data_IF_917640441664
#
_entry.id   IF_917640441664
#
_cell.length_a   1.000
_cell.length_b   1.000
_cell.length_c   1.000
_cell.angle_alpha   90.00
_cell.angle_beta   90.00
_cell.angle_gamma   90.00
#
_symmetry.space_group_name_H-M   'P 1'
#
loop_
_entity.id
_entity.type
_entity.pdbx_description
1 polymer ?
#
# COMPACT_ATOMS: atom_id res chain seq x y z
N UNK A 1 38.49 -21.61 22.38
CA UNK A 1 37.18 -21.21 22.51
C UNK A 1 36.30 -21.08 23.54
N UNK A 2 36.65 -21.46 24.80
CA UNK A 2 36.10 -21.06 25.85
C UNK A 2 36.25 -19.66 26.45
N UNK A 3 37.29 -19.34 25.67
CA UNK A 3 38.20 -17.93 25.96
C UNK A 3 37.14 -17.09 25.30
N UNK A 4 36.78 -17.12 23.86
CA UNK A 4 36.20 -16.21 22.92
C UNK A 4 34.56 -16.32 23.17
N UNK A 5 33.93 -17.37 23.54
CA UNK A 5 32.49 -17.51 24.44
C UNK A 5 32.50 -16.72 25.61
N UNK A 6 33.65 -16.30 26.70
CA UNK A 6 33.47 -15.68 27.68
C UNK A 6 33.22 -14.45 27.54
N UNK A 7 34.33 -13.81 25.99
CA UNK A 7 34.38 -12.48 25.65
C UNK A 7 33.22 -12.03 25.43
N UNK A 8 32.51 -12.94 24.30
CA UNK A 8 31.33 -12.28 23.39
C UNK A 8 29.84 -12.71 24.49
N UNK A 9 29.95 -13.41 25.93
CA UNK A 9 28.83 -13.47 26.71
C UNK A 9 29.42 -12.23 27.67
N UNK A 10 30.22 -11.58 27.80
CA UNK A 10 30.64 -10.56 28.70
C UNK A 10 30.43 -9.33 27.83
N UNK A 11 30.31 -9.06 26.55
CA UNK A 11 30.05 -8.65 25.87
C UNK A 11 28.13 -8.31 25.55
N UNK A 12 27.53 -9.42 25.63
CA UNK A 12 26.60 -9.96 25.88
C UNK A 12 25.89 -9.09 26.91
N UNK A 13 26.30 -9.42 28.04
CA UNK A 13 25.56 -8.87 29.02
C UNK A 13 25.86 -7.34 29.27
N UNK A 14 27.19 -6.53 28.73
CA UNK A 14 27.17 -5.12 28.81
C UNK A 14 25.89 -4.45 27.51
N UNK A 15 25.52 -5.27 26.60
CA UNK A 15 24.90 -4.77 26.03
C UNK A 15 22.95 -4.77 26.26
N UNK A 16 23.00 -6.01 26.96
CA UNK A 16 22.25 -6.25 27.77
C UNK A 16 21.75 -5.53 28.73
N UNK A 17 22.70 -4.56 29.69
CA UNK A 17 22.54 -3.85 30.55
C UNK A 17 22.47 -2.17 30.18
N UNK A 18 22.81 -1.92 28.83
CA UNK A 18 23.08 -0.63 28.24
C UNK A 18 21.07 -0.72 27.61
N UNK A 19 20.62 -1.77 27.20
CA UNK A 19 19.34 -1.73 26.52
C UNK A 19 18.35 -1.98 28.07
N UNK A 20 18.46 -2.39 28.96
CA UNK A 20 17.86 -2.26 30.20
C UNK A 20 17.48 -1.17 30.64
N UNK A 21 18.86 -0.71 30.86
CA UNK A 21 18.66 1.33 31.50
C UNK A 21 17.98 1.75 30.96
N UNK A 22 18.19 1.67 29.44
CA UNK A 22 17.33 2.33 28.15
C UNK A 22 15.96 1.87 28.25
N UNK A 23 15.51 1.10 28.35
CA UNK A 23 14.15 0.61 28.97
C UNK A 23 13.10 1.08 29.82
N UNK A 24 14.05 0.34 31.06
CA UNK A 24 13.56 0.60 32.56
C UNK A 24 13.61 1.56 33.34
N UNK A 25 15.25 2.32 33.19
CA UNK A 25 15.54 3.33 34.18
C UNK A 25 15.33 4.49 33.86
N UNK A 26 15.77 4.50 32.40
CA UNK A 26 15.58 6.15 31.98
C UNK A 26 14.02 6.39 31.07
N UNK A 27 13.57 7.54 31.17
CA UNK A 27 12.06 8.03 31.03
C UNK A 27 12.25 8.39 29.41
N UNK A 28 11.76 7.67 28.03
CA UNK A 28 12.05 7.62 26.64
C UNK A 28 11.64 9.38 26.61
N UNK A 29 12.22 9.38 25.29
CA UNK A 29 12.43 11.00 25.00
C UNK A 29 10.67 10.65 24.57
N UNK A 30 10.08 12.21 24.24
CA UNK A 30 8.46 12.80 24.47
C UNK A 30 8.30 13.08 22.96
N UNK A 31 9.48 13.41 21.77
CA UNK A 31 9.35 13.82 20.60
C UNK A 31 10.67 14.23 20.24
N UNK A 32 10.37 14.48 19.30
CA UNK A 32 11.15 15.29 17.98
C UNK A 32 12.42 14.13 17.10
N UNK A 33 13.37 14.63 16.62
CA UNK A 33 14.38 13.27 16.22
C UNK A 33 14.93 12.45 17.36
N UNK A 34 14.82 12.53 18.61
CA UNK A 34 15.50 11.83 19.40
C UNK A 34 14.47 10.77 19.57
N UNK A 35 13.52 10.78 19.50
CA UNK A 35 12.36 9.15 19.64
C UNK A 35 12.82 8.31 18.60
N UNK A 36 13.33 8.68 17.32
CA UNK A 36 13.81 8.03 16.20
C UNK A 36 14.88 7.57 16.35
N UNK A 37 16.39 8.24 17.10
CA UNK A 37 17.17 7.82 17.62
C UNK A 37 17.09 6.66 18.66
N UNK A 38 16.64 6.70 19.70
CA UNK A 38 15.89 5.85 20.59
C UNK A 38 15.58 4.85 20.11
N UNK A 39 14.40 4.45 19.38
CA UNK A 39 14.23 3.61 18.50
C UNK A 39 15.56 2.80 18.03
N UNK A 40 15.95 3.45 17.04
CA UNK A 40 17.11 3.18 16.25
C UNK A 40 18.55 2.13 17.53
N UNK A 41 18.57 2.75 18.59
CA UNK A 41 19.37 2.49 19.65
C UNK A 41 18.69 1.40 19.99
N UNK A 42 17.14 1.26 20.59
CA UNK A 42 16.58 -0.25 20.77
C UNK A 42 17.00 -1.35 19.85
N UNK A 43 17.06 -1.09 18.46
CA UNK A 43 17.15 -2.14 17.30
C UNK A 43 18.75 -2.31 17.17
N UNK A 44 19.83 -1.57 17.02
CA UNK A 44 20.72 -2.02 17.48
C UNK A 44 21.03 -2.63 18.02
N UNK A 45 21.01 -2.19 19.92
CA UNK A 45 21.18 -3.28 20.82
C UNK A 45 20.71 -4.27 20.60
N UNK A 46 19.48 -4.60 20.55
CA UNK A 46 18.42 -5.75 20.34
C UNK A 46 19.37 -6.41 19.10
N UNK A 47 19.76 -5.96 18.16
CA UNK A 47 21.07 -6.95 17.43
C UNK A 47 22.46 -7.48 17.64
N UNK A 48 22.73 -6.09 18.23
CA UNK A 48 24.45 -6.69 18.38
C UNK A 48 24.22 -7.78 20.11
N UNK A 49 23.46 -7.96 20.77
CA UNK A 49 22.54 -9.07 21.95
C UNK A 49 23.20 -10.29 20.95
N UNK A 50 21.64 -10.19 20.25
CA UNK A 50 21.57 -11.38 19.31
C UNK A 50 22.83 -12.00 18.65
N UNK A 51 23.55 -11.23 17.52
CA UNK A 51 25.14 -11.78 17.62
C UNK A 51 25.64 -12.11 18.07
N UNK A 52 26.29 -11.53 19.89
CA UNK A 52 26.76 -12.26 20.42
C UNK A 52 26.40 -13.58 21.07
N UNK A 53 25.10 -13.39 21.49
CA UNK A 53 24.78 -15.07 21.78
C UNK A 53 24.62 -16.01 20.69
N UNK A 54 24.46 -15.66 19.43
CA UNK A 54 24.39 -16.34 18.69
C UNK A 54 26.14 -16.79 18.53
N UNK A 55 26.93 -16.25 18.59
CA UNK A 55 28.17 -16.51 18.70
C UNK A 55 28.26 -17.55 19.62
N UNK A 56 28.22 -17.16 20.49
CA UNK A 56 28.43 -17.99 21.96
C UNK A 56 27.58 -19.04 22.14
N UNK A 57 26.36 -19.16 21.39
CA UNK A 57 25.64 -20.94 21.47
C UNK A 57 26.33 -21.31 20.13
N UNK A 58 27.12 -21.00 19.32
CA UNK A 58 27.84 -21.78 18.42
C UNK A 58 29.43 -22.08 18.86
N UNK A 59 29.86 -21.43 19.82
CA UNK A 59 31.07 -22.16 20.76
C UNK A 59 30.50 -23.20 21.68
N UNK A 60 29.37 -23.27 22.19
CA UNK A 60 28.83 -23.93 23.41
C UNK A 60 28.47 -25.66 22.18
N UNK A 61 28.08 -25.44 21.29
CA UNK A 61 27.79 -25.82 20.40
C UNK A 61 28.75 -27.35 20.09
N UNK A 62 30.31 -26.24 19.39
CA UNK A 62 31.17 -26.62 18.81
C UNK A 62 32.38 -27.38 20.46
N UNK A 63 31.94 -27.21 21.59
CA UNK A 63 32.15 -27.98 22.72
C UNK A 63 31.64 -29.36 22.98
N UNK A 64 30.38 -29.26 22.45
CA UNK A 64 29.53 -30.53 22.72
C UNK A 64 28.56 -30.20 23.66
N UNK A 65 28.16 -28.83 24.04
CA UNK A 65 27.18 -28.55 24.76
C UNK A 65 25.31 -29.06 24.63
N UNK A 66 25.53 -29.09 23.65
CA UNK A 66 23.85 -29.40 22.70
C UNK A 66 24.09 -31.03 23.14
N UNK A 67 24.71 -32.05 22.85
CA UNK A 67 24.79 -33.46 23.12
C UNK A 67 23.42 -34.02 23.40
N UNK A 68 22.38 -33.38 24.44
CA UNK A 68 21.46 -34.07 24.64
C UNK A 68 20.10 -34.19 23.31
N UNK A 69 20.88 -33.88 22.02
CA UNK A 69 20.22 -34.07 20.67
C UNK A 69 21.32 -34.76 19.76
N UNK A 70 20.61 -35.80 19.15
CA UNK A 70 21.06 -36.43 17.66
C UNK A 70 21.62 -35.79 16.53
N UNK A 71 21.91 -35.94 15.45
CA UNK A 71 21.59 -35.97 13.94
C UNK A 71 21.81 -34.69 13.80
N UNK A 72 21.69 -34.42 12.38
CA UNK A 72 21.64 -32.81 11.53
C UNK A 72 20.39 -31.91 12.02
N UNK A 73 19.50 -32.65 12.49
CA UNK A 73 18.29 -32.35 13.21
C UNK A 73 18.89 -30.71 14.35
N UNK A 74 20.05 -31.50 15.54
CA UNK A 74 20.67 -30.61 16.40
C UNK A 74 21.03 -29.45 16.30
N UNK A 75 21.67 -28.72 14.35
CA UNK A 75 22.17 -27.64 14.36
C UNK A 75 20.88 -26.59 13.85
N UNK A 76 20.03 -27.24 13.35
CA UNK A 76 18.86 -26.79 13.09
C UNK A 76 17.76 -26.35 14.36
N UNK A 77 17.45 -27.07 14.78
CA UNK A 77 16.92 -26.55 16.13
C UNK A 77 17.42 -25.74 17.34
N UNK A 78 18.74 -25.65 17.03
CA UNK A 78 19.52 -24.83 18.12
C UNK A 78 19.24 -23.35 17.17
N UNK A 79 19.49 -23.32 15.91
CA UNK A 79 19.71 -21.91 15.02
C UNK A 79 18.13 -21.72 15.06
N UNK A 80 17.18 -22.39 15.09
CA UNK A 80 15.69 -22.30 14.91
C UNK A 80 15.43 -21.91 16.35
N UNK A 81 15.63 -22.31 17.12
CA UNK A 81 15.19 -21.97 18.33
C UNK A 81 16.28 -20.66 19.33
N UNK A 82 17.16 -20.59 18.91
CA UNK A 82 17.92 -19.16 18.77
C UNK A 82 17.24 -17.93 18.10
N UNK A 83 16.90 -18.21 17.00
CA UNK A 83 16.15 -17.11 16.25
C UNK A 83 14.51 -17.11 16.65
N UNK A 84 13.75 -18.00 17.22
CA UNK A 84 12.88 -17.85 17.60
C UNK A 84 12.98 -16.82 19.77
N UNK A 85 13.60 -17.23 20.35
CA UNK A 85 14.34 -16.17 21.63
C UNK A 85 14.58 -14.66 20.96
N UNK A 86 15.14 -14.83 19.89
CA UNK A 86 15.77 -13.36 19.61
C UNK A 86 14.47 -12.32 18.73
N UNK A 87 13.61 -13.48 18.12
CA UNK A 87 12.47 -12.43 17.99
C UNK A 87 11.64 -12.36 18.73
N UNK A 88 11.24 -12.85 19.83
CA UNK A 88 10.51 -12.96 20.86
C UNK A 88 11.09 -11.80 21.87
N UNK A 89 12.19 -11.77 21.94
CA UNK A 89 12.41 -10.93 22.72
C UNK A 89 12.64 -9.14 22.32
N UNK A 90 13.16 -9.11 21.12
CA UNK A 90 12.75 -8.43 20.14
C UNK A 90 11.53 -7.89 20.02
N UNK A 91 10.65 -8.81 19.79
CA UNK A 91 9.10 -8.01 19.84
C UNK A 91 9.01 -7.40 20.82
N UNK A 92 9.23 -8.59 21.96
CA UNK A 92 8.71 -7.59 23.37
C UNK A 92 9.21 -6.46 24.22
N UNK A 93 10.42 -6.31 23.68
CA UNK A 93 11.32 -5.32 23.71
C UNK A 93 10.33 -3.52 23.00
N UNK A 94 9.95 -4.05 21.85
CA UNK A 94 9.66 -3.21 20.95
C UNK A 94 8.22 -2.64 20.90
N UNK A 95 7.61 -3.45 21.80
CA UNK A 95 6.10 -3.51 21.92
C UNK A 95 5.78 -3.84 22.96
N UNK A 96 6.65 -3.02 24.44
CA UNK A 96 6.47 -3.33 25.70
C UNK A 96 5.56 -1.28 26.35
N UNK A 97 5.11 -0.63 25.24
CA UNK A 97 4.44 0.20 25.10
C UNK A 97 3.05 0.44 24.61
N UNK A 98 2.99 -0.22 23.45
CA UNK A 98 1.95 0.03 22.91
C UNK A 98 1.35 -1.38 22.32
N UNK A 99 1.89 -2.29 22.07
CA UNK A 99 2.15 -3.32 21.24
C UNK A 99 1.11 -4.97 21.90
N UNK A 100 0.62 -4.22 23.56
CA UNK A 100 -0.45 -5.40 24.38
C UNK A 100 -1.06 -4.82 24.54
N UNK A 101 -2.22 -4.14 24.41
CA UNK A 101 -3.07 -3.11 24.79
C UNK A 101 -4.48 -4.20 24.72
N UNK A 102 -4.45 -4.61 23.93
CA UNK A 102 -6.20 -5.92 23.95
C UNK A 102 -5.51 -7.23 24.42
N UNK A 103 -4.52 -7.57 25.39
CA UNK A 103 -4.06 -8.15 25.98
C UNK A 103 -4.93 -8.52 27.46
N UNK A 104 -5.37 -9.88 27.62
CA UNK A 104 -5.23 -9.19 29.46
C UNK A 104 -4.48 -8.66 30.14
N UNK A 105 -5.12 -8.11 31.38
CA UNK A 105 -4.19 -6.88 32.13
C UNK A 105 -2.79 -8.42 32.43
N UNK A 106 -3.37 -9.48 33.22
CA UNK A 106 -2.40 -9.99 33.57
C UNK A 106 -1.26 -10.87 32.45
N UNK A 107 -1.64 -10.69 31.31
CA UNK A 107 -0.59 -11.11 30.47
C UNK A 107 0.43 -10.09 29.95
N UNK A 108 -0.51 -8.68 29.83
CA UNK A 108 0.25 -7.66 29.66
C UNK A 108 1.44 -7.40 30.90
N UNK A 109 0.89 -7.49 31.81
CA UNK A 109 2.27 -7.09 33.27
C UNK A 109 3.38 -8.42 33.05
N UNK A 110 3.11 -9.52 32.77
CA UNK A 110 3.90 -10.28 32.68
C UNK A 110 4.87 -10.32 31.03
N UNK A 111 4.15 -9.84 30.18
CA UNK A 111 4.87 -10.02 28.84
C UNK A 111 6.15 -8.72 29.08
N UNK A 112 5.64 -7.30 29.89
CA UNK A 112 6.02 -6.38 30.29
C UNK A 112 8.09 -6.31 30.72
N UNK A 113 7.57 -7.64 31.87
CA UNK A 113 8.96 -8.10 32.24
C UNK A 113 10.02 -9.28 31.59
N UNK A 114 9.01 -10.28 30.02
CA UNK A 114 10.36 -10.64 29.35
C UNK A 114 11.35 -9.72 29.45
N UNK A 115 11.36 -9.26 28.01
CA UNK A 115 12.94 -7.89 28.08
C UNK A 115 14.04 -7.83 29.04
N UNK A 116 13.42 -7.71 30.45
CA UNK A 116 13.87 -7.22 31.83
C UNK A 116 14.78 -8.73 32.57
N UNK A 117 13.72 -10.11 32.47
CA UNK A 117 13.79 -11.20 33.05
C UNK A 117 14.75 -12.05 32.28
N UNK A 118 14.55 -12.73 30.83
CA UNK A 118 14.50 -13.92 30.01
C UNK A 118 16.24 -13.47 29.50
N UNK A 119 16.59 -12.59 29.09
CA UNK A 119 18.41 -12.43 28.49
C UNK A 119 18.99 -12.65 30.00
N UNK A 120 19.29 -12.16 30.83
CA UNK A 120 19.78 -12.62 32.08
C UNK A 120 20.20 -14.29 32.43
N UNK A 121 18.74 -14.71 32.61
CA UNK A 121 18.23 -16.18 32.47
C UNK A 121 19.05 -16.90 31.39
N UNK A 122 19.06 -16.08 29.98
CA UNK A 122 19.71 -16.62 28.74
C UNK A 122 21.42 -16.43 28.92
N UNK A 123 21.67 -15.31 29.67
CA UNK A 123 23.37 -15.22 29.57
C UNK A 123 24.20 -16.44 30.80
N UNK A 124 23.10 -16.71 31.69
CA UNK A 124 23.54 -17.46 32.90
C UNK A 124 23.55 -19.30 32.49
N UNK A 125 22.15 -19.01 31.62
CA UNK A 125 22.22 -20.40 31.08
C UNK A 125 23.86 -20.69 30.19
N UNK A 126 23.72 -19.20 29.23
CA UNK A 126 25.08 -19.98 28.45
C UNK A 126 26.66 -19.95 28.96
N UNK A 127 26.61 -19.30 30.29
CA UNK A 127 27.59 -19.55 30.70
C UNK A 127 27.93 -20.56 31.48
N UNK A 128 26.51 -21.45 32.12
CA UNK A 128 27.08 -22.61 32.50
C UNK A 128 26.79 -23.42 31.60
N UNK A 129 26.47 -23.62 30.72
CA UNK A 129 26.31 -24.38 29.30
C UNK A 129 28.37 -24.30 28.51
N UNK A 130 28.58 -23.03 28.96
CA UNK A 130 30.35 -22.78 28.46
C UNK A 130 31.71 -23.03 29.19
N UNK A 131 31.30 -22.85 30.32
CA UNK A 131 32.24 -23.56 31.33
C UNK A 131 32.00 -24.46 32.04
N UNK A 132 30.97 -25.12 32.67
CA UNK A 132 30.83 -26.60 33.02
C UNK A 132 30.37 -27.27 32.43
N UNK A 133 29.61 -27.32 31.36
CA UNK A 133 29.29 -28.19 30.28
C UNK A 133 27.78 -28.60 30.67
N UNK A 134 27.53 -29.61 30.14
CA UNK A 134 26.00 -30.49 30.40
C UNK A 134 26.08 -31.26 31.79
N UNK A 135 27.49 -32.03 31.84
CA UNK A 135 27.69 -33.27 32.73
C UNK A 135 28.23 -32.57 34.00
N UNK A 136 28.55 -31.32 34.22
CA UNK A 136 28.91 -30.41 35.61
C UNK A 136 28.05 -29.73 36.22
N UNK A 137 26.38 -29.63 35.31
CA UNK A 137 25.53 -28.73 35.95
C UNK A 137 24.10 -29.17 35.78
N UNK A 138 22.97 -29.16 36.66
CA UNK A 138 21.72 -29.78 36.72
C UNK A 138 21.19 -29.15 35.38
N UNK A 139 20.35 -30.14 35.18
CA UNK A 139 20.02 -30.41 33.78
C UNK A 139 18.79 -28.50 33.49
N UNK A 140 18.03 -28.86 34.54
CA UNK A 140 16.89 -27.46 35.07
C UNK A 140 18.13 -26.11 34.44
N UNK A 141 18.65 -26.10 35.04
CA UNK A 141 19.45 -24.42 35.08
C UNK A 141 20.03 -24.24 33.89
N UNK A 142 19.77 -24.81 32.40
CA UNK A 142 19.94 -24.64 31.41
C UNK A 142 19.10 -24.64 30.19
N UNK A 143 17.85 -25.77 30.96
CA UNK A 143 16.68 -26.40 30.12
C UNK A 143 15.62 -25.40 30.38
N UNK A 144 15.23 -24.62 31.73
CA UNK A 144 14.43 -24.24 31.78
C UNK A 144 14.96 -22.31 30.98
N UNK A 145 15.87 -22.00 31.25
CA UNK A 145 15.89 -20.46 30.27
C UNK A 145 16.00 -20.56 28.81
N UNK A 146 15.79 -21.64 28.54
CA UNK A 146 16.24 -22.15 26.69
C UNK A 146 14.35 -22.45 26.57
N UNK A 147 13.48 -23.35 27.41
CA UNK A 147 12.14 -23.22 27.26
C UNK A 147 11.45 -22.38 27.63
N UNK A 148 11.34 -21.18 28.46
CA UNK A 148 11.05 -20.16 28.68
C UNK A 148 11.55 -19.26 27.07
N UNK A 149 12.07 -18.74 26.82
CA UNK A 149 12.86 -18.28 25.64
C UNK A 149 12.15 -18.84 24.53
N UNK A 150 12.31 -20.23 24.02
CA UNK A 150 11.23 -21.05 22.84
C UNK A 150 9.74 -20.99 23.41
N UNK A 151 9.30 -20.46 24.37
CA UNK A 151 8.02 -20.00 24.24
C UNK A 151 7.46 -18.83 23.99
N UNK A 152 8.40 -17.76 24.75
CA UNK A 152 8.15 -16.13 24.18
C UNK A 152 8.36 -15.94 22.80
N UNK A 153 9.39 -16.56 22.04
CA UNK A 153 9.53 -16.69 20.72
C UNK A 153 8.35 -16.81 19.78
N UNK A 154 7.23 -18.42 20.30
CA UNK A 154 6.49 -18.76 19.84
C UNK A 154 5.27 -18.16 19.86
N UNK A 155 5.17 -17.24 21.33
CA UNK A 155 3.99 -16.50 21.79
C UNK A 155 4.18 -15.17 20.96
N UNK A 156 5.36 -14.95 20.88
CA UNK A 156 5.67 -13.41 19.78
C UNK A 156 5.22 -13.46 18.53
N UNK A 157 5.45 -14.57 18.11
CA UNK A 157 4.98 -15.12 16.47
C UNK A 157 3.39 -15.05 16.29
N UNK A 158 2.91 -16.15 17.58
CA UNK A 158 1.51 -15.83 17.36
C UNK A 158 0.95 -14.52 17.70
N UNK A 159 1.43 -13.89 18.76
CA UNK A 159 0.77 -12.33 18.61
C UNK A 159 1.01 -11.43 17.72
N UNK A 160 2.29 -11.60 16.71
CA UNK A 160 2.04 -11.17 15.50
C UNK A 160 1.05 -11.34 14.45
N UNK A 161 0.95 -12.34 14.55
CA UNK A 161 -0.31 -13.33 13.36
C UNK A 161 -1.58 -13.01 13.68
N UNK A 162 -1.62 -12.56 14.63
CA UNK A 162 -3.20 -12.21 15.53
C UNK A 162 -3.37 -10.92 15.08
N UNK A 163 -2.61 -9.96 15.38
CA UNK A 163 -2.25 -8.73 15.20
C UNK A 163 -2.78 -8.26 13.47
N UNK A 164 -1.60 -8.79 12.73
CA UNK A 164 -1.44 -8.63 11.27
C UNK A 164 -2.71 -8.97 10.65
N UNK A 165 -3.78 -10.29 11.37
CA UNK A 165 -5.00 -10.91 10.67
C UNK A 165 -6.15 -9.35 11.20
N UNK A 166 -6.21 -8.72 12.46
CA UNK A 166 -7.07 -8.09 12.75
C UNK A 166 -6.67 -6.70 11.80
N UNK A 167 -5.78 -6.10 12.07
CA UNK A 167 -5.47 -5.24 11.03
C UNK A 167 -5.74 -5.22 9.48
N UNK A 168 -5.55 -6.04 9.39
CA UNK A 168 -6.24 -6.45 7.44
C UNK A 168 -7.47 -6.50 7.35
N UNK A 169 -8.37 -7.09 8.70
CA UNK A 169 -9.50 -7.38 8.78
C UNK A 169 -9.96 -5.47 9.17
N UNK A 170 -9.56 -4.70 9.69
CA UNK A 170 -10.07 -4.08 9.78
C UNK A 170 -9.67 -2.53 8.39
N UNK A 171 -8.61 -2.86 7.93
CA UNK A 171 -8.18 -2.34 6.80
C UNK A 171 -9.54 -2.85 5.35
N UNK A 172 -9.42 -4.02 5.36
CA UNK A 172 -10.51 -4.15 4.27
C UNK A 172 -12.41 -3.91 4.75
N UNK A 173 -12.31 -3.56 5.55
CA UNK A 173 -13.97 -3.34 6.22
C UNK A 173 -13.91 -2.03 5.84
N UNK A 174 -12.92 -1.00 6.37
CA UNK A 174 -12.83 0.40 6.01
C UNK A 174 -12.42 0.83 4.73
N UNK A 175 -12.31 0.21 4.35
CA UNK A 175 -12.19 -0.07 2.68
C UNK A 175 -13.43 -0.74 2.01
N UNK A 176 -14.42 -1.63 1.98
CA UNK A 176 -15.77 -2.05 1.99
C UNK A 176 -16.41 -0.62 2.18
N UNK A 177 -16.38 -0.13 3.74
CA UNK A 177 -17.37 0.86 4.15
C UNK A 177 -16.97 2.21 3.12
N UNK A 178 -16.00 2.33 2.68
CA UNK A 178 -15.59 3.67 1.73
C UNK A 178 -15.99 3.28 0.40
N UNK A 179 -16.11 2.00 -0.78
CA UNK A 179 -16.32 1.73 -0.81
C UNK A 179 -17.80 1.97 -1.50
N UNK A 180 -18.76 1.35 -0.25
CA UNK A 180 -19.92 1.38 -0.18
C UNK A 180 -21.12 3.11 -0.11
N UNK A 181 -19.97 3.84 0.88
CA UNK A 181 -20.81 5.00 1.12
C UNK A 181 -19.70 6.17 0.15
N UNK A 182 -18.75 5.62 -0.81
CA UNK A 182 -18.43 6.22 -2.64
C UNK A 182 -19.51 6.37 -3.35
N UNK A 183 -20.58 4.48 -3.58
CA UNK A 183 -21.55 4.89 -4.26
C UNK A 183 -22.88 5.63 -4.44
N UNK A 184 -23.01 5.00 -2.64
CA UNK A 184 -24.17 5.78 -1.80
C UNK A 184 -24.32 7.28 -2.58
N UNK A 185 -23.01 8.04 -1.96
CA UNK A 185 -23.39 9.09 -3.05
C UNK A 185 -23.14 10.00 -3.87
N UNK A 186 -22.48 8.83 -5.12
CA UNK A 186 -23.01 8.93 -6.17
C UNK A 186 -24.18 8.96 -6.81
N UNK A 187 -24.79 7.72 -6.15
CA UNK A 187 -26.35 7.55 -6.29
C UNK A 187 -27.52 8.99 -5.80
N UNK A 188 -27.08 9.53 -4.72
CA UNK A 188 -27.59 10.67 -4.18
C UNK A 188 -27.11 11.92 -5.13
N UNK A 189 -25.95 12.43 -5.47
CA UNK A 189 -25.70 13.31 -6.44
C UNK A 189 -27.02 13.34 -7.71
N UNK A 190 -26.61 11.42 -8.41
CA UNK A 190 -27.94 11.54 -9.40
C UNK A 190 -29.12 11.73 -9.05
N UNK A 191 -29.77 11.26 -8.02
CA UNK A 191 -30.76 11.77 -7.94
C UNK A 191 -31.24 12.90 -7.32
N UNK A 192 -30.95 13.81 -6.73
CA UNK A 192 -30.35 15.30 -6.38
C UNK A 192 -30.01 16.35 -7.19
N UNK A 193 -29.76 15.77 -9.10
CA UNK A 193 -29.29 16.66 -9.99
C UNK A 193 -30.74 16.96 -10.84
N UNK A 194 -30.52 18.52 -10.30
CA UNK A 194 -31.83 19.21 -11.28
C UNK A 194 -31.86 19.27 -13.00
N UNK A 195 -32.26 18.64 -13.63
CA UNK A 195 -32.21 17.97 -15.23
C UNK A 195 -32.45 19.26 -16.01
N UNK A 196 -33.24 20.14 -15.62
CA UNK A 196 -33.22 21.44 -16.18
C UNK A 196 -31.70 22.31 -16.66
N UNK A 197 -30.98 22.39 -15.68
CA UNK A 197 -29.83 23.20 -15.66
C UNK A 197 -28.82 22.43 -15.58
N UNK A 198 -28.48 21.37 -15.19
CA UNK A 198 -27.29 20.76 -14.57
C UNK A 198 -27.38 19.15 -14.86
N UNK A 199 -28.10 18.78 -15.90
CA UNK A 199 -28.22 17.70 -17.33
C UNK A 199 -26.33 16.78 -17.11
N UNK A 200 -25.44 17.97 -17.49
CA UNK A 200 -24.37 17.47 -18.37
C UNK A 200 -23.42 17.16 -17.42
N UNK A 201 -23.60 17.23 -15.90
CA UNK A 201 -23.15 16.68 -14.76
C UNK A 201 -23.32 15.15 -14.60
N UNK A 202 -24.42 14.70 -15.20
CA UNK A 202 -24.89 13.34 -15.13
C UNK A 202 -24.03 12.67 -16.06
N UNK A 203 -23.92 12.91 -17.32
CA UNK A 203 -22.88 12.16 -17.89
C UNK A 203 -21.90 11.54 -17.71
N UNK A 204 -20.72 12.22 -16.54
CA UNK A 204 -19.32 11.68 -16.25
C UNK A 204 -20.23 10.16 -15.69
N UNK A 205 -21.39 10.12 -14.98
CA UNK A 205 -21.60 8.68 -14.29
C UNK A 205 -22.13 7.70 -15.21
N UNK A 206 -22.18 8.13 -16.73
CA UNK A 206 -22.87 7.37 -18.02
C UNK A 206 -21.42 6.10 -18.34
N UNK A 207 -20.51 6.48 -18.35
CA UNK A 207 -19.05 5.85 -18.63
C UNK A 207 -18.99 4.30 -18.23
N UNK A 208 -18.34 3.63 -19.18
CA UNK A 208 -18.36 2.25 -18.80
C UNK A 208 -17.17 1.46 -17.55
N UNK A 209 -16.84 2.26 -16.79
CA UNK A 209 -15.97 2.13 -15.90
C UNK A 209 -16.80 2.58 -14.78
N UNK A 210 -18.16 2.95 -14.59
CA UNK A 210 -18.49 3.21 -13.50
C UNK A 210 -19.31 1.97 -13.32
N UNK A 211 -19.75 1.73 -11.99
CA UNK A 211 -20.54 1.09 -11.45
C UNK A 211 -22.03 0.45 -11.81
N UNK A 212 -22.54 -0.48 -12.56
CA UNK A 212 -23.62 -1.14 -13.57
C UNK A 212 -24.55 0.03 -12.37
N UNK A 213 -25.06 -0.41 -11.10
CA UNK A 213 -26.28 1.07 -10.78
C UNK A 213 -26.00 1.91 -10.96
N UNK A 214 -24.71 2.38 -10.62
CA UNK A 214 -24.88 4.52 -10.93
C UNK A 214 -25.04 4.18 -12.28
N UNK A 215 -24.49 3.82 -13.28
CA UNK A 215 -24.62 4.25 -14.69
C UNK A 215 -25.80 3.92 -14.80
N UNK A 216 -26.27 2.78 -14.67
CA UNK A 216 -28.29 2.56 -14.86
C UNK A 216 -28.78 3.69 -14.20
N UNK A 217 -28.69 4.18 -13.10
CA UNK A 217 -28.99 4.89 -12.29
C UNK A 217 -28.60 6.18 -13.06
N UNK A 218 -28.30 6.85 -13.84
CA UNK A 218 -27.65 8.13 -14.35
C UNK A 218 -28.42 8.02 -15.79
N UNK A 219 -28.16 6.78 -16.47
CA UNK A 219 -29.04 6.68 -17.89
C UNK A 219 -30.47 7.10 -17.65
N UNK A 220 -31.12 6.41 -16.72
CA UNK A 220 -32.69 6.27 -16.75
C UNK A 220 -32.90 7.63 -16.20
N UNK A 221 -32.19 8.57 -15.15
CA UNK A 221 -32.19 9.57 -14.84
C UNK A 221 -31.93 10.98 -16.00
N UNK A 222 -31.43 10.47 -16.96
CA UNK A 222 -30.92 11.69 -18.20
C UNK A 222 -32.31 11.32 -19.44
N UNK A 223 -32.54 9.87 -19.35
CA UNK A 223 -33.48 9.85 -20.15
C UNK A 223 -35.21 9.98 -20.01
N UNK A 224 -34.87 10.52 -18.73
CA UNK A 224 -36.78 11.18 -18.42
C UNK A 224 -36.72 12.71 -18.97
N UNK A 225 -35.67 13.45 -19.45
CA UNK A 225 -35.87 14.52 -20.36
C UNK A 225 -36.13 14.57 -21.77
N UNK A 226 -37.11 14.64 -22.20
CA UNK A 226 -37.59 14.13 -23.79
C UNK A 226 -36.65 14.76 -24.69
N UNK A 227 -35.62 15.36 -24.61
CA UNK A 227 -34.67 16.62 -25.88
C UNK A 227 -33.44 16.02 -25.34
N UNK A 228 -33.20 15.04 -24.35
CA UNK A 228 -31.25 14.82 -23.97
C UNK A 228 -30.92 14.35 -24.93
N UNK A 229 -31.30 14.17 -26.40
CA UNK A 229 -30.13 13.87 -27.23
C UNK A 229 -30.18 15.06 -28.04
N UNK A 230 -30.32 16.23 -28.26
CA UNK A 230 -30.54 17.36 -29.00
C UNK A 230 -29.33 17.89 -27.41
N UNK A 231 -30.14 17.78 -26.31
CA UNK A 231 -28.68 18.49 -25.28
C UNK A 231 -26.94 17.77 -25.37
N UNK A 232 -27.03 16.33 -25.83
CA UNK A 232 -25.56 15.79 -25.84
C UNK A 232 -25.27 16.43 -26.96
N UNK A 233 -26.22 16.81 -28.49
CA UNK A 233 -25.26 17.00 -29.42
C UNK A 233 -25.11 18.85 -29.20
N UNK A 234 -25.91 19.57 -28.68
CA UNK A 234 -25.32 20.96 -28.08
C UNK A 234 -24.33 20.89 -27.02
N UNK A 235 -24.24 19.85 -26.17
CA UNK A 235 -22.69 19.84 -25.64
C UNK A 235 -21.47 19.47 -25.94
N UNK A 236 -21.89 18.62 -27.25
CA UNK A 236 -20.70 18.61 -28.17
C UNK A 236 -20.49 19.83 -29.19
N UNK A 237 -21.22 20.82 -29.13
CA UNK A 237 -20.75 22.01 -29.81
C UNK A 237 -20.30 23.05 -28.89
N UNK A 238 -19.88 23.03 -27.31
CA UNK A 238 -19.53 23.75 -26.30
C UNK A 238 -18.01 22.83 -25.39
N UNK A 239 -18.18 23.63 -24.14
CA UNK A 239 -17.36 23.34 -23.58
C UNK A 239 -17.19 21.86 -22.93
N UNK A 240 -18.41 21.86 -23.10
CA UNK A 240 -18.69 20.09 -22.22
C UNK A 240 -18.77 19.07 -23.20
N UNK A 241 -18.06 19.00 -24.50
CA UNK A 241 -17.66 18.61 -25.39
C UNK A 241 -17.73 16.76 -24.50
N UNK A 242 -16.32 17.03 -23.85
CA UNK A 242 -15.98 15.87 -22.82
C UNK A 242 -16.62 15.02 -22.18
N UNK A 243 -17.95 15.53 -21.89
CA UNK A 243 -19.13 14.93 -20.58
C UNK A 243 -19.75 14.56 -22.21
N UNK A 244 -20.07 14.81 -22.93
CA UNK A 244 -20.87 14.24 -24.20
C UNK A 244 -20.22 13.23 -25.01
N UNK A 245 -18.60 13.10 -25.14
CA UNK A 245 -17.84 11.99 -25.48
C UNK A 245 -17.96 10.95 -24.26
N UNK A 246 -17.90 11.18 -22.92
CA UNK A 246 -17.90 10.48 -21.89
C UNK A 246 -19.79 9.34 -21.97
N UNK A 247 -20.45 9.86 -22.39
CA UNK A 247 -21.84 9.29 -22.58
C UNK A 247 -21.46 8.61 -23.74
N UNK A 248 -21.52 9.49 -24.91
CA UNK A 248 -21.10 8.47 -26.24
C UNK A 248 -20.42 7.74 -26.54
N UNK A 249 -19.33 7.56 -25.97
CA UNK A 249 -18.09 6.53 -25.85
C UNK A 249 -18.62 5.26 -25.36
N UNK A 250 -19.93 5.27 -24.73
CA UNK A 250 -20.37 3.82 -23.58
C UNK A 250 -21.35 3.40 -23.67
N UNK A 251 -22.41 4.38 -24.66
CA UNK A 251 -23.96 4.26 -24.07
C UNK A 251 -24.46 4.08 -25.59
N UNK A 252 -25.64 3.59 -26.41
CA UNK A 252 -26.48 3.64 -27.34
C UNK A 252 -27.22 5.02 -27.19
N UNK A 253 -27.75 5.72 -29.04
CA UNK A 253 -28.60 6.87 -28.23
C UNK A 253 -29.35 6.13 -30.06
N UNK A 254 -30.63 7.07 -29.34
CA UNK A 254 -31.83 6.14 -30.14
C UNK A 254 -31.88 7.03 -31.53
N UNK A 255 -31.65 8.35 -31.75
CA UNK A 255 -31.22 8.90 -33.18
C UNK A 255 -29.96 9.29 -33.39
N UNK A 256 -29.42 8.04 -33.94
CA UNK A 256 -28.10 8.44 -34.26
C UNK A 256 -27.97 9.50 -35.57
N UNK A 257 -28.46 10.41 -36.44
CA UNK A 257 -28.81 10.75 -37.18
C UNK A 257 -27.90 12.32 -36.94
N UNK A 258 -28.59 12.75 -36.10
CA UNK A 258 -28.19 13.87 -34.96
C UNK A 258 -26.94 14.24 -34.54
N UNK A 259 -26.15 13.02 -34.64
CA UNK A 259 -24.74 12.99 -34.15
C UNK A 259 -23.50 13.43 -35.11
N UNK A 260 -23.59 12.79 -36.05
CA UNK A 260 -22.48 13.07 -37.15
C UNK A 260 -21.55 14.27 -37.32
N UNK A 261 -22.52 15.28 -37.66
CA UNK A 261 -21.31 16.32 -37.56
C UNK A 261 -21.33 16.97 -35.86
N UNK A 262 -22.27 16.65 -35.26
CA UNK A 262 -22.01 17.84 -34.22
C UNK A 262 -20.68 16.35 -33.42
N UNK A 263 -20.27 15.39 -33.65
CA UNK A 263 -19.24 14.63 -33.23
C UNK A 263 -18.38 15.27 -33.99
N UNK A 264 -18.14 15.87 -34.97
CA UNK A 264 -16.48 16.47 -35.82
C UNK A 264 -16.54 17.35 -35.22
N UNK A 265 -17.84 18.41 -34.92
CA UNK A 265 -17.34 19.63 -33.95
C UNK A 265 -17.01 19.67 -32.25
N UNK A 266 -17.30 18.39 -32.03
CA UNK A 266 -16.88 18.46 -30.63
C UNK A 266 -15.75 18.01 -30.17
N UNK A 267 -14.71 16.88 -32.03
CA UNK A 267 -13.69 16.69 -31.71
C UNK A 267 -12.97 18.08 -32.25
N UNK A 268 -12.93 19.15 -32.13
CA UNK A 268 -12.55 20.21 -32.63
C UNK A 268 -12.53 20.86 -31.40
N UNK A 269 -13.80 21.09 -30.55
CA UNK A 269 -13.66 21.39 -29.20
C UNK A 269 -12.47 20.75 -28.53
N UNK A 270 -12.50 19.48 -28.39
CA UNK A 270 -11.76 18.86 -27.69
C UNK A 270 -10.01 19.18 -28.04
N UNK A 271 -9.92 19.25 -29.33
CA UNK A 271 -8.38 20.15 -29.53
C UNK A 271 -8.37 21.01 -28.82
N UNK A 272 -9.19 22.36 -29.15
CA UNK A 272 -9.17 23.13 -28.36
C UNK A 272 -8.58 23.59 -27.13
N UNK A 273 -9.66 22.63 -26.62
CA UNK A 273 -9.46 22.84 -24.95
C UNK A 273 -8.59 21.94 -24.72
N UNK A 274 -7.84 21.01 -25.23
CA UNK A 274 -6.45 20.50 -24.78
C UNK A 274 -4.83 21.38 -25.01
N UNK A 275 -5.08 22.06 -25.84
CA UNK A 275 -4.37 22.99 -26.14
C UNK A 275 -3.92 23.90 -25.13
N UNK A 276 -5.46 24.40 -24.60
CA UNK A 276 -5.41 25.43 -23.77
C UNK A 276 -5.11 25.19 -22.10
N UNK A 277 -5.43 23.98 -22.11
CA UNK A 277 -4.83 23.08 -20.89
C UNK A 277 -3.26 22.83 -20.48
N UNK A 278 -2.81 22.61 -22.10
CA UNK A 278 -1.05 22.92 -22.15
C UNK A 278 -0.88 24.21 -21.83
N UNK A 279 -1.15 25.15 -22.68
CA UNK A 279 -0.89 26.88 -22.44
C UNK A 279 -1.25 27.27 -20.80
N UNK A 280 -2.05 26.06 -19.99
CA UNK A 280 -2.27 27.05 -18.69
C UNK A 280 -1.51 26.28 -17.73
N UNK A 281 -0.99 25.37 -17.89
CA UNK A 281 -0.08 24.44 -17.01
C UNK A 281 0.75 25.46 -16.42
N UNK A 282 1.19 24.92 -15.15
CA UNK A 282 1.20 25.89 -13.68
C UNK A 282 3.04 24.96 -13.25
N UNK A 283 2.79 24.03 -13.51
CA UNK A 283 4.30 23.51 -13.28
C UNK A 283 4.63 21.98 -14.01
N UNK A 284 5.36 20.81 -14.18
CA UNK A 284 6.03 19.59 -14.67
C UNK A 284 4.89 18.67 -14.37
N UNK A 285 4.81 18.63 -13.11
CA UNK A 285 3.36 17.74 -12.54
C UNK A 285 2.48 17.98 -13.39
N UNK A 286 1.53 19.05 -13.79
CA UNK A 286 0.40 19.05 -14.74
C UNK A 286 0.71 18.43 -15.76
N UNK A 287 1.77 17.88 -16.74
CA UNK A 287 1.85 17.01 -17.51
C UNK A 287 2.57 15.59 -17.72
N UNK A 288 1.73 14.40 -17.07
CA UNK A 288 2.09 13.19 -17.04
C UNK A 288 2.16 12.51 -18.49
N UNK A 289 2.85 11.25 -18.40
CA UNK A 289 1.86 10.58 -19.46
C UNK A 289 0.55 9.68 -20.18
N UNK A 290 0.36 9.74 -18.82
CA UNK A 290 -1.28 9.55 -19.15
C UNK A 290 -2.31 10.83 -19.58
N UNK A 291 -2.18 12.13 -19.33
CA UNK A 291 -2.76 13.05 -20.00
C UNK A 291 -3.35 12.90 -20.74
N UNK A 292 -4.82 13.23 -20.97
CA UNK A 292 -5.10 13.32 -21.99
C UNK A 292 -5.74 12.01 -22.80
N UNK A 293 -5.39 10.21 -22.52
CA UNK A 293 -5.51 9.29 -22.72
C UNK A 293 -7.27 9.35 -22.66
N UNK A 294 -7.87 9.47 -21.37
CA UNK A 294 -9.24 9.37 -21.58
C UNK A 294 -10.14 10.23 -22.11
N UNK A 295 -9.63 11.15 -23.02
CA UNK A 295 -9.96 11.95 -23.58
C UNK A 295 -10.17 11.67 -24.83
N UNK A 296 -9.02 11.26 -25.25
CA UNK A 296 -8.66 10.69 -26.87
C UNK A 296 -9.39 9.64 -27.07
N UNK A 297 -9.33 8.32 -25.90
CA UNK A 297 -9.89 7.21 -25.89
C UNK A 297 -11.56 7.77 -26.36
N UNK A 298 -12.31 8.22 -25.58
CA UNK A 298 -13.60 8.65 -25.81
C UNK A 298 -13.78 8.96 -27.31
N UNK A 299 -13.39 10.16 -27.69
CA UNK A 299 -13.51 10.55 -29.00
C UNK A 299 -12.88 9.22 -30.20
N UNK A 300 -12.41 8.22 -29.64
CA UNK A 300 -12.01 7.43 -30.80
C UNK A 300 -13.34 6.11 -31.01
N UNK A 301 -13.60 6.07 -29.53
CA UNK A 301 -14.49 5.27 -28.90
C UNK A 301 -15.82 5.83 -29.88
N UNK A 302 -16.14 6.78 -29.71
CA UNK A 302 -17.19 7.76 -30.19
C UNK A 302 -17.36 7.29 -31.53
N UNK A 303 -16.08 8.01 -32.32
CA UNK A 303 -16.10 7.74 -34.27
C UNK A 303 -16.07 6.54 -34.45
N UNK A 304 -16.05 5.53 -33.80
CA UNK A 304 -15.59 4.15 -34.42
C UNK A 304 -17.32 3.60 -34.50
N UNK A 305 -18.15 4.24 -33.64
CA UNK A 305 -19.60 4.50 -33.12
C UNK A 305 -20.21 4.92 -34.16
N UNK A 306 -20.17 5.75 -35.00
CA UNK A 306 -20.80 7.03 -36.17
C UNK A 306 -19.76 6.77 -37.29
N UNK A 307 -18.86 6.03 -37.55
CA UNK A 307 -18.18 5.55 -38.97
C UNK A 307 -19.46 5.33 -39.76
N UNK A 308 -19.00 5.52 -41.01
CA UNK A 308 -19.97 5.21 -41.87
C UNK A 308 -21.42 5.97 -42.38
N UNK A 309 -21.61 7.26 -41.69
CA UNK A 309 -22.82 7.57 -41.71
C UNK A 309 -22.83 9.44 -42.56
N UNK A 310 -21.45 9.21 -43.61
CA UNK A 310 -21.69 10.25 -43.96
C UNK A 310 -20.41 11.65 -43.92
N UNK A 311 -19.84 11.58 -42.64
CA UNK A 311 -19.34 12.13 -42.58
C UNK A 311 -17.59 12.03 -42.33
N UNK A 312 -16.40 12.63 -42.59
CA UNK A 312 -15.19 12.36 -42.19
C UNK A 312 -14.74 12.80 -41.06
N UNK A 313 -14.45 11.64 -40.49
CA UNK A 313 -13.67 12.28 -39.01
C UNK A 313 -12.17 12.46 -39.18
N UNK A 314 -11.67 12.06 -39.96
CA UNK A 314 -9.95 12.49 -40.57
C UNK A 314 -9.26 13.85 -40.36
N UNK A 315 -9.85 14.85 -40.88
CA UNK A 315 -9.21 16.30 -40.55
C UNK A 315 -9.62 16.63 -39.39
N UNK A 316 -10.89 16.22 -38.27
CA UNK A 316 -10.93 16.82 -37.03
C UNK A 316 -9.96 15.83 -36.10
N UNK A 317 -9.82 15.12 -36.41
CA UNK A 317 -8.69 13.66 -35.07
C UNK A 317 -7.42 14.60 -35.93
N UNK A 318 -7.05 14.53 -37.08
CA UNK A 318 -5.76 15.54 -37.57
C UNK A 318 -5.50 16.75 -36.39
N UNK A 319 -6.58 17.31 -35.99
CA UNK A 319 -6.27 18.64 -35.24
C UNK A 319 -6.29 18.43 -34.07
N UNK A 320 -7.17 16.83 -33.70
CA UNK A 320 -6.66 16.32 -31.97
C UNK A 320 -5.41 16.18 -32.21
N UNK A 321 -4.79 15.59 -32.89
CA UNK A 321 -3.40 15.06 -32.52
C UNK A 321 -2.56 16.73 -32.39
N UNK A 322 -2.62 17.32 -33.51
CA UNK A 322 -2.00 18.54 -33.79
C UNK A 322 -2.22 19.33 -31.95
N UNK A 323 -3.04 19.28 -31.50
CA UNK A 323 -3.34 19.89 -30.27
C UNK A 323 -2.43 19.04 -29.22
N UNK A 324 -2.27 18.27 -29.47
CA UNK A 324 -1.04 17.32 -28.55
C UNK A 324 0.48 17.62 -28.53
N UNK A 325 0.71 18.66 -29.69
CA UNK A 325 2.11 19.15 -29.99
C UNK A 325 1.97 20.64 -29.26
N UNK A 326 0.81 21.51 -28.99
CA UNK A 326 0.88 22.76 -28.40
C UNK A 326 1.98 23.08 -27.81
N UNK A 327 2.79 24.34 -27.74
CA UNK A 327 4.11 24.38 -26.89
C UNK A 327 3.65 24.63 -25.35
N UNK A 328 4.59 24.20 -24.70
CA UNK A 328 4.69 24.47 -23.38
C UNK A 328 5.96 25.02 -22.20
N UNK A 329 6.40 25.65 -21.71
CA UNK A 329 7.58 26.14 -21.07
C UNK A 329 8.24 25.25 -19.96
N UNK A 330 6.98 24.10 -19.54
CA UNK A 330 7.57 22.75 -18.92
C UNK A 330 8.24 21.63 -19.38
N UNK A 331 8.20 20.38 -18.70
CA UNK A 331 8.99 19.40 -19.23
C UNK A 331 7.53 18.75 -19.28
N UNK A 332 7.49 18.48 -21.09
CA UNK A 332 6.42 17.67 -21.16
C UNK A 332 6.50 16.29 -21.76
N UNK A 333 5.99 15.51 -21.30
CA UNK A 333 6.59 13.68 -21.72
C UNK A 333 6.12 13.51 -22.96
N UNK A 334 6.49 12.19 -23.20
CA UNK A 334 5.50 11.93 -24.30
C UNK A 334 4.64 11.24 -23.98
N UNK A 335 3.39 11.64 -24.53
CA UNK A 335 2.49 11.39 -24.03
C UNK A 335 1.38 10.04 -24.72
N UNK A 336 1.02 9.07 -23.82
CA UNK A 336 0.86 8.15 -24.13
C UNK A 336 -0.55 7.61 -25.02
N UNK A 337 -1.36 9.10 -25.85
CA UNK A 337 -2.29 8.96 -25.87
C UNK A 337 -1.79 9.43 -27.87
N UNK A 338 -0.67 9.93 -28.06
CA UNK A 338 -0.03 10.15 -29.72
C UNK A 338 -0.06 8.74 -30.20
N UNK A 339 0.76 7.65 -29.81
CA UNK A 339 0.54 6.52 -30.83
C UNK A 339 -0.43 6.18 -30.91
N UNK A 340 -1.34 6.23 -30.12
CA UNK A 340 -2.96 5.53 -30.35
C UNK A 340 -3.44 6.90 -31.65
N UNK A 341 -3.39 7.88 -31.44
CA UNK A 341 -4.13 8.47 -32.44
C UNK A 341 -2.82 8.28 -34.26
N UNK A 342 -1.75 8.50 -33.92
CA UNK A 342 -1.21 7.76 -35.22
C UNK A 342 -1.64 6.37 -35.71
N UNK A 343 -1.85 5.70 -35.04
CA UNK A 343 -2.19 4.54 -35.19
C UNK A 343 -3.75 4.92 -35.64
N UNK A 344 -4.72 5.39 -35.23
CA UNK A 344 -5.57 5.42 -35.93
C UNK A 344 -5.64 5.97 -37.15
N UNK A 345 -5.31 7.07 -37.73
CA UNK A 345 -4.70 7.67 -38.76
C UNK A 345 -4.09 7.51 -39.32
N UNK A 346 -3.17 6.27 -39.72
CA UNK A 346 -2.35 5.54 -40.52
C UNK A 346 -3.43 4.28 -41.25
N UNK A 347 -4.51 4.14 -40.17
CA UNK A 347 -5.90 2.87 -40.73
C UNK A 347 -7.02 3.63 -41.76
N UNK A 348 -7.15 4.83 -41.18
CA UNK A 348 -8.31 5.98 -42.43
C UNK A 348 -7.62 7.25 -42.87
#
# INVERSE_FOLDING_TARGET
>A
MILLGNIFLGLAALVFWALFNMMFLKTPPRGGDAVVGYAWALIFGVLAFSICLSIVTAVIGKLGGFAWSEGNAKTALVVTGLLLILLGNGFFTLMAGEGTSDLPPFVRQVFRYIPAVLPPLLILAAGLLLNAGPKGVPALSYQLPIALGLLTGIAAIALMLVQHSRQTAVRMKAESEYQDQFQIDRLRQIDTTDLSTNIVFLFVFTDANQAPIVRERALARIKMRPDWQEELVRRLQNDWAPEAFNFLASNEVDNKDLFPEAVREGILIQARLIRESIRKCRGDYDLYQGRYSWEVERVLRTIDRFQGMGVDYRPAVVELRKALDEPTSFKKPKLYCIPVLDKWLQKH
#
